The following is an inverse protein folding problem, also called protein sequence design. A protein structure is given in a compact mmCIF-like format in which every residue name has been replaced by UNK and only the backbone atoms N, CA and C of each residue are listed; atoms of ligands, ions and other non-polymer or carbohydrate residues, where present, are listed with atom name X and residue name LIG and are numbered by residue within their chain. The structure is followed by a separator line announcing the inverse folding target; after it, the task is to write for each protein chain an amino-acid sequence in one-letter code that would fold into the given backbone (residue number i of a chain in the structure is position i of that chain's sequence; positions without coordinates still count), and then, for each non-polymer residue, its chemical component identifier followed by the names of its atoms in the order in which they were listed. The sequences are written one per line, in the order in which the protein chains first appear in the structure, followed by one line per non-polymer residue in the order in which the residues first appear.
data_IF_988791584457
#
_entry.id   IF_988791584457
#
_cell.length_a   1.000
_cell.length_b   1.000
_cell.length_c   1.000
_cell.angle_alpha   90.00
_cell.angle_beta   90.00
_cell.angle_gamma   90.00
#
_symmetry.space_group_name_H-M   'P 1'
#
loop_
_entity.id
_entity.type
_entity.pdbx_description
1 polymer ?
#
# COMPACT_ATOMS: atom_id res chain seq x y z
N UNK A 1 -24.50 23.15 23.11
CA UNK A 1 -23.08 22.29 23.16
C UNK A 1 -22.93 20.90 22.67
N UNK A 2 -23.88 20.16 22.32
CA UNK A 2 -23.38 18.88 21.83
C UNK A 2 -23.03 19.32 20.06
N UNK A 3 -23.96 20.29 19.12
CA UNK A 3 -23.55 20.52 18.03
C UNK A 3 -22.24 21.47 17.86
N UNK A 4 -21.79 22.17 19.03
CA UNK A 4 -20.84 22.57 19.18
C UNK A 4 -19.29 21.53 18.75
N UNK A 5 -19.66 20.40 19.31
CA UNK A 5 -18.65 19.61 19.76
C UNK A 5 -18.75 18.89 18.16
N UNK A 6 -19.79 18.19 17.43
CA UNK A 6 -20.23 18.01 16.04
C UNK A 6 -19.17 18.65 15.36
N UNK A 7 -19.35 20.04 15.48
CA UNK A 7 -18.69 20.57 14.46
C UNK A 7 -16.88 20.74 14.64
N UNK A 8 -16.26 20.81 15.75
CA UNK A 8 -15.15 20.74 15.92
C UNK A 8 -14.63 19.44 15.58
N UNK A 9 -15.04 18.32 15.78
CA UNK A 9 -14.93 16.71 14.90
C UNK A 9 -14.94 17.00 13.86
N UNK A 10 -15.69 17.49 13.19
CA UNK A 10 -15.68 18.07 11.44
C UNK A 10 -14.54 18.42 11.35
N UNK A 11 -14.26 19.98 11.78
CA UNK A 11 -12.68 20.47 10.99
C UNK A 11 -11.38 19.81 11.80
N UNK A 12 -11.48 18.93 12.48
CA UNK A 12 -10.33 18.50 12.86
C UNK A 12 -10.24 17.19 11.79
N UNK A 13 -11.68 16.46 11.51
CA UNK A 13 -11.31 15.45 10.73
C UNK A 13 -10.76 16.14 8.88
N UNK A 14 -11.70 17.05 9.09
CA UNK A 14 -11.47 17.92 7.07
C UNK A 14 -9.98 17.98 7.82
N UNK A 15 -9.03 18.92 8.52
CA UNK A 15 -7.61 19.05 8.71
C UNK A 15 -7.08 18.39 8.60
N UNK A 16 -7.46 16.57 9.10
CA UNK A 16 -6.47 15.67 9.52
C UNK A 16 -6.24 15.18 7.55
N UNK A 17 -7.35 15.17 6.73
CA UNK A 17 -7.37 14.61 5.43
C UNK A 17 -7.29 15.83 4.54
N UNK A 18 -6.90 16.95 4.94
CA UNK A 18 -6.60 18.08 4.18
C UNK A 18 -5.42 18.00 3.29
N UNK A 19 -5.41 17.86 2.06
CA UNK A 19 -4.02 17.45 1.49
C UNK A 19 -3.19 18.50 1.37
N UNK A 20 -3.58 19.92 1.72
CA UNK A 20 -2.86 21.01 1.69
C UNK A 20 -2.37 21.29 0.25
N UNK A 21 -1.43 22.38 -0.05
CA UNK A 21 -1.70 22.89 -1.35
C UNK A 21 -0.98 21.87 -1.87
N UNK A 22 -1.26 21.49 -3.32
CA UNK A 22 -0.88 20.61 -4.76
C UNK A 22 0.71 21.05 -4.81
N UNK A 23 0.89 19.83 -4.57
CA UNK A 23 2.76 20.02 -4.49
C UNK A 23 2.98 19.32 -5.77
N UNK A 24 3.63 20.27 -6.63
CA UNK A 24 4.38 19.39 -7.80
C UNK A 24 5.22 18.48 -7.75
N UNK A 25 5.39 17.19 -7.54
CA UNK A 25 6.55 16.22 -7.33
C UNK A 25 6.66 15.41 -8.71
N UNK A 26 7.62 14.80 -8.69
CA UNK A 26 8.06 13.65 -9.73
C UNK A 26 6.99 12.49 -9.72
N UNK A 27 6.99 12.46 -8.68
CA UNK A 27 5.94 11.02 -8.59
C UNK A 27 4.38 10.99 -8.87
N UNK A 28 4.06 11.86 -9.20
CA UNK A 28 2.77 12.36 -9.49
C UNK A 28 2.89 12.30 -11.11
N UNK A 29 3.86 12.40 -11.83
CA UNK A 29 4.40 12.98 -13.19
C UNK A 29 4.06 11.94 -14.34
N UNK A 30 3.98 10.69 -13.30
CA UNK A 30 3.79 8.86 -14.13
C UNK A 30 2.44 9.07 -14.33
N UNK A 31 2.26 8.55 -15.59
CA UNK A 31 0.98 7.98 -16.95
C UNK A 31 0.31 7.41 -16.11
N UNK A 32 0.96 6.04 -15.36
CA UNK A 32 0.41 5.14 -15.45
C UNK A 32 0.75 4.78 -13.84
N UNK A 33 0.59 4.10 -13.35
CA UNK A 33 0.55 3.42 -12.25
C UNK A 33 -0.15 1.62 -12.39
N UNK A 34 0.96 0.38 -12.24
CA UNK A 34 0.26 -0.69 -12.45
C UNK A 34 -0.19 -0.98 -10.82
N UNK A 35 -1.38 -0.87 -10.53
CA UNK A 35 -2.28 -1.67 -9.05
C UNK A 35 -1.78 -3.06 -9.12
N UNK A 36 -1.28 -3.07 -7.76
CA UNK A 36 -0.32 -4.50 -7.54
C UNK A 36 0.72 -4.85 -8.33
N UNK A 37 0.74 -3.88 -9.09
CA UNK A 37 1.97 -4.68 -10.52
C UNK A 37 1.54 -5.20 -11.59
N UNK A 38 2.15 -5.05 -12.44
CA UNK A 38 1.16 -5.29 -14.13
C UNK A 38 1.11 -6.83 -13.94
N UNK A 39 -0.04 -7.30 -13.26
CA UNK A 39 -0.49 -8.52 -12.93
C UNK A 39 -1.37 -9.07 -14.00
N UNK A 40 -2.40 -10.03 -14.16
CA UNK A 40 -3.56 -10.44 -14.86
C UNK A 40 -3.20 -11.22 -16.01
N UNK A 41 -2.03 -11.61 -16.74
CA UNK A 41 -1.43 -12.98 -17.67
C UNK A 41 -1.32 -13.87 -16.93
N UNK A 42 -1.05 -14.76 -17.12
CA UNK A 42 -1.15 -16.58 -16.63
C UNK A 42 -0.06 -16.52 -15.68
N UNK A 43 0.24 -16.89 -14.66
CA UNK A 43 1.59 -17.11 -13.48
C UNK A 43 2.31 -15.71 -13.36
N UNK A 44 1.04 -14.57 -13.36
CA UNK A 44 1.64 -13.54 -12.81
C UNK A 44 0.72 -12.75 -12.31
N UNK A 45 0.56 -13.12 -10.51
CA UNK A 45 -0.46 -13.07 -9.72
C UNK A 45 0.03 -11.06 -9.31
N UNK A 46 -1.10 -10.78 -8.69
CA UNK A 46 -0.95 -9.92 -8.05
C UNK A 46 -0.12 -9.22 -6.86
N UNK A 47 0.88 -8.43 -6.71
CA UNK A 47 1.30 -8.40 -5.82
C UNK A 47 2.65 -9.36 -5.39
N UNK A 48 3.07 -10.05 -6.69
CA UNK A 48 4.14 -10.98 -7.07
C UNK A 48 5.25 -9.79 -7.53
N UNK A 49 6.33 -11.16 -7.37
CA UNK A 49 8.26 -10.26 -8.25
C UNK A 49 7.90 -10.46 -9.64
N UNK A 50 6.86 -11.01 -9.72
CA UNK A 50 6.91 -11.39 -11.63
C UNK A 50 6.10 -10.14 -12.33
N UNK A 51 5.12 -10.01 -11.34
CA UNK A 51 4.12 -8.33 -11.78
C UNK A 51 5.20 -7.13 -11.92
N UNK A 52 5.93 -7.11 -10.57
CA UNK A 52 6.21 -6.14 -10.16
C UNK A 52 7.64 -5.72 -11.76
N UNK A 53 8.88 -6.82 -11.45
CA UNK A 53 9.16 -7.39 -12.56
C UNK A 53 8.76 -6.86 -14.12
N UNK A 54 7.20 -7.12 -14.09
CA UNK A 54 6.95 -7.02 -15.75
C UNK A 54 6.74 -5.51 -15.58
N UNK A 55 6.29 -4.40 -14.81
CA UNK A 55 5.89 -3.46 -14.64
C UNK A 55 6.93 -2.30 -14.68
N UNK A 56 7.98 -3.03 -13.69
CA UNK A 56 9.37 -2.28 -14.21
C UNK A 56 9.49 -1.63 -15.54
N UNK A 57 9.67 -2.94 -16.46
CA UNK A 57 9.92 -3.48 -17.72
C UNK A 57 9.23 -2.21 -18.63
N UNK A 58 7.69 -2.43 -18.32
CA UNK A 58 6.94 -1.53 -19.11
C UNK A 58 7.02 -0.24 -18.97
N UNK A 59 8.01 0.57 -17.86
CA UNK A 59 7.92 2.13 -17.46
C UNK A 59 6.97 2.51 -16.72
N UNK A 60 6.24 1.45 -16.29
CA UNK A 60 4.96 2.00 -15.15
C UNK A 60 5.60 2.04 -13.85
N UNK A 61 4.66 3.04 -13.17
CA UNK A 61 4.95 3.03 -12.04
C UNK A 61 4.19 1.61 -11.10
N UNK A 62 4.67 1.23 -9.66
CA UNK A 62 4.18 0.40 -9.64
C UNK A 62 3.45 0.70 -8.03
N UNK A 63 2.24 0.15 -7.87
CA UNK A 63 1.70 0.61 -6.65
C UNK A 63 1.60 -0.77 -5.89
N UNK A 64 1.76 -1.15 -4.43
CA UNK A 64 1.49 -1.78 -3.83
C UNK A 64 1.66 -2.09 -2.41
N UNK A 65 1.17 -3.72 -1.93
CA UNK A 65 0.66 -2.96 -0.78
C UNK A 65 1.51 -3.77 0.44
N UNK A 66 1.67 -2.89 1.59
CA UNK A 66 2.99 -3.28 2.92
C UNK A 66 1.82 -3.34 4.20
N UNK A 67 2.15 -4.92 4.86
CA UNK A 67 1.63 -5.35 5.98
C UNK A 67 3.07 -6.34 6.59
N UNK A 68 2.53 -6.66 7.98
CA UNK A 68 3.59 -7.05 8.67
C UNK A 68 3.00 -9.16 9.13
N UNK A 69 4.32 -9.65 9.28
CA UNK A 69 3.77 -10.94 9.40
C UNK A 69 4.04 -10.96 11.33
N UNK A 70 3.79 -12.03 11.69
CA UNK A 70 3.91 -12.58 12.85
C UNK A 70 5.00 -11.99 13.63
N UNK A 71 5.83 -11.92 12.94
CA UNK A 71 7.59 -11.55 13.32
C UNK A 71 8.07 -10.55 13.10
N UNK A 72 7.26 -9.80 12.13
CA UNK A 72 7.36 -8.33 11.98
C UNK A 72 8.22 -7.82 11.18
N UNK A 73 8.46 -8.87 10.40
CA UNK A 73 8.78 -8.92 8.54
C UNK A 73 7.90 -8.29 7.48
N UNK A 74 8.52 -7.35 6.44
CA UNK A 74 7.69 -6.69 5.86
C UNK A 74 6.79 -7.40 4.40
N UNK A 75 5.81 -7.65 4.31
CA UNK A 75 5.53 -8.21 2.93
C UNK A 75 4.70 -8.01 2.60
N UNK A 76 4.66 -8.06 1.00
CA UNK A 76 3.62 -7.43 0.60
C UNK A 76 2.79 -7.95 -0.58
N UNK A 77 1.38 -8.12 0.20
CA UNK A 77 -0.19 -8.76 0.03
C UNK A 77 -1.07 -7.65 0.55
N UNK A 78 -2.14 -7.70 -0.88
CA UNK A 78 -3.24 -6.64 -0.14
C UNK A 78 -4.29 -7.26 1.27
N UNK A 79 -4.35 -8.41 0.73
CA UNK A 79 -5.98 -8.77 1.63
C UNK A 79 -5.09 -9.30 2.74
N UNK A 80 -5.80 -8.95 4.09
CA UNK A 80 -5.18 -9.54 5.59
C UNK A 80 -5.35 -11.05 5.66
N UNK A 81 -5.67 -11.92 5.02
CA UNK A 81 -5.70 -13.56 5.28
C UNK A 81 -5.32 -13.60 3.60
N UNK A 82 -4.95 -14.76 3.53
CA UNK A 82 -4.59 -16.10 2.04
C UNK A 82 -5.60 -16.76 1.85
N UNK A 83 -6.89 -16.13 2.14
CA UNK A 83 -7.95 -16.94 1.49
C UNK A 83 -8.06 -17.40 -0.24
N UNK A 84 -8.09 -15.71 -0.55
CA UNK A 84 -8.45 -15.65 -1.96
C UNK A 84 -7.32 -15.83 -2.54
N UNK A 85 -5.99 -15.67 -2.18
CA UNK A 85 -4.97 -15.32 -3.46
C UNK A 85 -4.20 -16.99 -2.95
N UNK A 86 -4.53 -17.59 -2.12
CA UNK A 86 -3.54 -18.76 -1.49
C UNK A 86 -4.41 -20.01 -1.36
N UNK A 87 -5.75 -19.87 -1.03
CA UNK A 87 -6.96 -20.49 -0.88
C UNK A 87 -6.75 -21.30 0.80
N UNK A 88 -6.38 -20.52 1.68
CA UNK A 88 -6.34 -20.69 2.77
C UNK A 88 -6.73 -20.06 3.82
N UNK A 89 -7.57 -20.07 4.74
CA UNK A 89 -8.19 -19.49 5.93
C UNK A 89 -6.92 -19.06 6.68
N UNK A 90 -6.02 -18.04 6.28
CA UNK A 90 -5.37 -17.80 7.68
C UNK A 90 -4.61 -16.26 7.49
N UNK A 91 -4.52 -15.41 8.63
CA UNK A 91 -3.95 -14.04 8.53
C UNK A 91 -2.56 -14.05 8.20
N UNK A 92 -2.23 -13.13 8.21
CA UNK A 92 -0.95 -12.98 7.36
C UNK A 92 -0.07 -12.77 8.61
N UNK A 93 -0.77 -12.06 10.16
CA UNK A 93 -0.48 -11.75 11.08
C UNK A 93 -0.59 -12.58 11.85
N UNK A 94 -0.81 -13.63 11.74
CA UNK A 94 -0.71 -15.05 12.48
C UNK A 94 0.81 -16.18 11.82
N UNK A 95 0.97 -15.60 10.92
CA UNK A 95 2.12 -16.63 10.07
C UNK A 95 3.71 -15.70 10.19
N UNK A 96 4.64 -16.33 10.97
CA UNK A 96 5.94 -16.04 10.79
C UNK A 96 6.13 -15.70 8.67
N UNK A 97 6.97 -15.12 8.85
CA UNK A 97 7.18 -14.91 7.32
C UNK A 97 8.12 -16.54 6.59
N UNK A 98 8.71 -17.55 7.54
CA UNK A 98 9.00 -18.55 7.15
C UNK A 98 7.66 -19.57 6.96
N UNK A 99 6.62 -19.29 7.70
CA UNK A 99 5.73 -19.89 7.16
C UNK A 99 4.69 -20.13 6.25
N UNK A 100 4.58 -18.18 5.97
CA UNK A 100 4.26 -17.34 5.00
C UNK A 100 5.14 -18.27 3.67
N UNK A 101 6.22 -18.17 3.02
CA UNK A 101 7.37 -18.92 2.36
C UNK A 101 6.15 -20.20 1.89
N UNK A 102 5.64 -21.05 2.61
CA UNK A 102 5.22 -22.42 2.02
C UNK A 102 3.84 -22.11 0.83
N UNK A 103 2.98 -20.83 1.21
CA UNK A 103 2.14 -20.91 0.31
C UNK A 103 2.65 -20.34 -1.04
N UNK A 104 1.71 -20.66 -2.44
CA UNK A 104 1.87 -19.63 -3.81
C UNK A 104 0.68 -18.71 -3.88
N UNK A 105 1.01 -18.06 -4.17
CA UNK A 105 -0.10 -16.89 -5.12
C UNK A 105 -0.42 -17.48 -6.36
N UNK A 106 -2.01 -17.92 -6.14
CA UNK A 106 -2.72 -18.30 -6.79
C UNK A 106 -2.53 -19.43 -7.69
N UNK A 107 -1.82 -20.13 -7.17
CA UNK A 107 -1.60 -21.61 -7.89
C UNK A 107 -0.28 -21.45 -8.57
N UNK A 108 0.21 -20.18 -8.74
CA UNK A 108 1.48 -20.47 -9.57
C UNK A 108 3.19 -20.50 -8.86
N UNK A 109 3.93 -20.67 -9.16
CA UNK A 109 5.12 -20.65 -8.81
C UNK A 109 5.55 -19.22 -7.94
N UNK A 110 5.16 -18.27 -7.73
CA UNK A 110 5.42 -16.86 -7.06
C UNK A 110 4.89 -17.20 -5.71
N UNK A 111 5.49 -16.33 -4.97
CA UNK A 111 5.43 -16.35 -3.49
C UNK A 111 4.97 -15.08 -3.16
N UNK A 112 4.69 -14.85 -2.01
CA UNK A 112 4.77 -13.52 -0.99
C UNK A 112 5.77 -13.14 -1.17
N UNK A 113 6.37 -11.49 -1.78
CA UNK A 113 7.70 -11.17 -1.69
C UNK A 113 7.43 -10.35 -0.39
N UNK A 114 8.88 -10.23 0.43
CA UNK A 114 9.57 -9.27 1.15
C UNK A 114 9.53 -7.70 0.73
N UNK A 115 8.86 -6.73 1.43
CA UNK A 115 9.26 -5.28 0.75
C UNK A 115 10.53 -5.49 0.35
N UNK A 116 11.49 -5.73 1.15
CA UNK A 116 12.90 -4.87 1.08
C UNK A 116 13.24 -6.04 -0.61
N UNK A 117 12.65 -7.04 -0.67
CA UNK A 117 13.39 -8.04 -1.82
C UNK A 117 13.20 -7.33 -3.56
N UNK A 118 11.39 -6.28 -2.87
CA UNK A 118 10.68 -5.95 -4.09
C UNK A 118 11.54 -4.16 -4.62
N UNK A 119 11.50 -3.21 -3.28
CA UNK A 119 12.70 -2.35 -3.77
C UNK A 119 14.43 -2.41 -4.05
N UNK A 120 14.65 -3.30 -3.62
CA UNK A 120 15.84 -4.25 -4.38
C UNK A 120 15.95 -4.69 -6.10
N UNK A 121 14.43 -5.08 -5.92
CA UNK A 121 14.41 -5.55 -7.86
C UNK A 121 14.05 -3.86 -8.25
N UNK A 122 13.15 -3.12 -8.14
CA UNK A 122 12.58 -2.02 -8.89
C UNK A 122 13.73 -1.01 -8.70
N UNK A 123 14.45 -1.05 -7.56
CA UNK A 123 15.84 -0.12 -7.79
C UNK A 123 15.89 1.22 -8.45
N UNK A 124 15.12 2.16 -7.91
CA UNK A 124 14.42 2.96 -8.09
C UNK A 124 14.36 3.45 -9.14
N UNK A 125 13.95 2.42 -10.37
CA UNK A 125 13.94 2.47 -11.78
C UNK A 125 12.96 3.00 -12.46
N UNK A 126 11.63 2.98 -11.84
CA UNK A 126 10.49 3.80 -11.89
C UNK A 126 9.68 4.02 -10.14
N UNK A 127 8.44 4.74 -10.14
CA UNK A 127 8.25 5.13 -8.64
C UNK A 127 7.48 4.51 -8.26
N UNK A 128 7.41 4.55 -6.57
CA UNK A 128 6.23 3.37 -6.07
C UNK A 128 5.35 4.12 -5.69
N UNK A 129 4.28 3.35 -5.60
CA UNK A 129 3.13 4.10 -4.58
C UNK A 129 2.88 3.40 -3.48
N UNK A 130 2.92 3.18 -2.19
CA UNK A 130 3.17 2.43 -1.71
C UNK A 130 2.13 2.32 -0.69
N UNK A 131 1.08 1.30 -0.15
CA UNK A 131 0.01 1.72 0.51
C UNK A 131 0.21 0.84 1.59
N UNK A 132 0.03 1.26 3.19
CA UNK A 132 0.39 0.40 4.30
C UNK A 132 -1.02 0.48 4.73
N UNK A 133 -1.56 -1.48 4.64
CA UNK A 133 -2.52 -1.84 5.18
C UNK A 133 -2.79 -2.25 6.68
N UNK A 134 -3.52 -1.35 7.28
CA UNK A 134 -3.73 -0.80 8.83
C UNK A 134 -5.00 -1.15 9.03
N UNK A 135 -5.69 -2.21 9.72
CA UNK A 135 -7.35 -2.20 10.18
C UNK A 135 -6.87 -1.44 11.79
N UNK A 136 -5.50 -1.24 12.30
CA UNK A 136 -5.60 -0.36 13.64
C UNK A 136 -4.47 0.46 13.84
N UNK A 137 -4.36 1.30 14.43
CA UNK A 137 -3.01 2.18 14.67
C UNK A 137 -1.89 1.39 14.76
N UNK A 138 -1.02 0.96 13.33
CA UNK A 138 -0.02 0.20 13.62
C UNK A 138 1.62 0.96 13.73
N UNK A 139 2.34 1.54 14.83
CA UNK A 139 3.18 2.62 14.44
C UNK A 139 4.67 1.31 14.31
N UNK A 140 4.18 0.54 14.49
CA UNK A 140 5.37 -0.35 13.68
C UNK A 140 6.05 -0.64 12.34
N UNK A 141 4.35 -1.12 11.87
CA UNK A 141 4.26 -1.06 10.41
C UNK A 141 5.03 0.48 9.70
N UNK A 142 4.31 1.83 10.53
CA UNK A 142 5.11 3.22 9.73
C UNK A 142 6.52 3.14 10.10
N UNK A 143 6.73 3.22 11.39
CA UNK A 143 8.28 3.25 11.81
C UNK A 143 9.28 1.97 10.87
N UNK A 144 9.08 0.55 10.43
CA UNK A 144 9.42 -0.40 9.71
C UNK A 144 9.97 0.33 8.27
N UNK A 145 8.46 1.04 7.41
CA UNK A 145 8.38 0.83 6.43
C UNK A 145 9.17 2.16 6.04
N UNK A 146 9.26 3.30 7.08
CA UNK A 146 9.79 4.74 6.45
C UNK A 146 11.43 4.27 6.86
N UNK A 147 11.93 3.31 7.88
CA UNK A 147 13.09 3.18 7.81
C UNK A 147 13.40 1.97 6.84
N UNK A 148 13.09 1.92 5.75
CA UNK A 148 13.23 1.17 5.01
C UNK A 148 13.56 1.84 3.57
N UNK A 149 12.47 2.66 3.59
CA UNK A 149 12.33 3.64 2.46
C UNK A 149 13.33 5.22 2.58
N UNK A 150 13.89 5.30 4.05
CA UNK A 150 14.91 6.09 3.84
C UNK A 150 16.24 5.86 3.53
N UNK A 151 16.72 4.57 2.88
CA UNK A 151 17.50 3.87 2.39
C UNK A 151 17.17 3.64 0.76
N UNK A 152 16.16 3.81 0.29
CA UNK A 152 15.62 3.45 -0.78
C UNK A 152 15.86 4.85 -1.52
N UNK A 153 16.52 5.34 -3.33
CA UNK A 153 16.99 5.68 -3.90
C UNK A 153 16.33 6.57 -4.94
N UNK A 154 14.96 5.67 -4.92
CA UNK A 154 14.17 5.87 -5.99
C UNK A 154 12.48 6.86 -5.40
N UNK A 155 11.91 7.18 -6.22
CA UNK A 155 10.77 8.31 -5.91
C UNK A 155 9.85 7.14 -5.71
N UNK A 156 9.04 7.55 -4.79
CA UNK A 156 7.90 6.84 -4.17
C UNK A 156 7.01 8.18 -3.04
N UNK A 157 5.84 7.56 -3.23
CA UNK A 157 4.73 8.58 -2.24
C UNK A 157 4.43 6.95 -1.30
N UNK A 158 3.41 7.36 -0.45
CA UNK A 158 2.70 6.34 0.63
C UNK A 158 1.34 6.84 0.25
N UNK A 159 0.58 6.02 0.86
CA UNK A 159 -1.46 6.03 1.02
C UNK A 159 -1.28 4.71 2.38
N UNK A 160 -2.51 5.34 2.29
CA UNK A 160 -3.28 4.66 4.11
C UNK A 160 -4.76 4.76 3.96
N UNK A 161 -6.05 3.95 3.94
CA UNK A 161 -7.10 3.89 4.63
C UNK A 161 -7.13 4.40 5.68
N UNK A 162 -6.35 4.06 6.71
CA UNK A 162 -6.25 4.69 8.26
C UNK A 162 -5.32 5.99 8.28
N UNK A 163 -6.25 6.80 8.57
CA UNK A 163 -5.48 8.25 8.95
C UNK A 163 -4.01 8.30 10.00
N UNK A 164 -4.26 7.61 10.81
CA UNK A 164 -3.22 7.60 11.24
C UNK A 164 -1.76 7.81 10.91
N UNK A 165 -1.76 6.22 9.52
CA UNK A 165 -0.54 6.18 8.75
C UNK A 165 -0.15 7.65 8.14
N UNK A 166 -0.80 8.50 7.84
CA UNK A 166 -0.71 9.78 7.17
C UNK A 166 -0.20 10.81 8.06
N UNK A 167 -1.04 10.82 9.41
CA UNK A 167 -0.33 11.76 10.84
C UNK A 167 0.91 11.64 11.26
N UNK A 168 1.68 10.21 11.14
CA UNK A 168 2.31 9.49 11.38
C UNK A 168 3.21 9.92 10.52
N UNK A 169 3.22 9.92 9.07
CA UNK A 169 4.23 10.28 8.42
C UNK A 169 4.34 11.91 8.10
N UNK A 170 3.52 13.00 8.14
CA UNK A 170 3.65 14.23 8.55
C UNK A 170 4.23 14.37 9.12
N UNK A 171 4.17 14.39 10.62
CA UNK A 171 5.20 14.12 12.16
C UNK A 171 6.61 14.07 11.97
N UNK A 172 6.50 12.54 11.22
CA UNK A 172 8.14 12.00 10.82
C UNK A 172 8.92 12.21 9.66
N UNK A 173 8.40 12.30 8.68
CA UNK A 173 8.58 12.23 7.21
C UNK A 173 7.93 13.72 6.23
N UNK A 174 8.00 14.54 6.92
CA UNK A 174 7.08 15.75 6.40
C UNK A 174 7.19 15.73 5.10
N UNK A 175 8.55 15.40 4.60
CA UNK A 175 8.96 15.53 3.15
C UNK A 175 8.43 14.71 2.19
N UNK A 176 7.75 13.34 2.62
CA UNK A 176 6.87 11.93 2.02
C UNK A 176 5.66 12.65 1.57
N UNK A 177 5.57 12.77 0.38
CA UNK A 177 3.98 12.55 0.05
C UNK A 177 2.93 11.78 0.53
N UNK A 178 1.84 12.21 0.68
CA UNK A 178 1.21 11.19 1.19
C UNK A 178 -0.60 10.95 0.70
N UNK A 179 -1.27 9.96 0.44
CA UNK A 179 -2.17 10.21 0.16
C UNK A 179 -3.55 9.29 0.91
N UNK A 180 -4.52 10.13 1.15
CA UNK A 180 -5.57 9.33 1.79
C UNK A 180 -6.10 8.42 0.95
N UNK A 181 -6.80 7.24 1.09
CA UNK A 181 -7.77 6.46 0.51
C UNK A 181 -9.08 6.33 1.31
N UNK A 182 -9.94 6.44 0.48
CA UNK A 182 -11.31 6.25 0.75
C UNK A 182 -11.99 5.68 -0.14
N UNK A 183 -13.44 5.26 0.44
CA UNK A 183 -13.97 4.18 0.19
C UNK A 183 -15.46 4.43 -0.27
N UNK A 184 -15.96 4.07 -1.54
CA UNK A 184 -17.55 4.75 -1.54
C UNK A 184 -18.01 3.66 -0.88
N UNK A 185 -18.88 4.99 0.54
CA UNK A 185 -19.92 3.80 1.03
C UNK A 185 -21.25 3.93 0.84
N UNK A 186 -21.75 4.54 -0.72
CA UNK A 186 -22.65 3.65 -1.39
C UNK A 186 -22.47 2.69 -2.43
N UNK A 187 -22.73 1.36 -2.18
CA UNK A 187 -22.49 0.48 -2.73
C UNK A 187 -24.01 1.01 -3.56
N UNK A 188 -24.60 1.07 -5.04
CA UNK A 188 -25.31 0.50 -5.56
C UNK A 188 -24.85 -1.22 -6.48
N UNK A 189 -25.64 -1.89 -6.35
CA UNK A 189 -24.79 -2.96 -6.31
C UNK A 189 -25.03 -2.91 -8.14
N UNK A 190 -23.95 -2.71 -8.82
CA UNK A 190 -23.70 -3.00 -10.09
C UNK A 190 -21.86 -3.37 -10.40
N UNK A 191 -21.50 -4.27 -10.52
CA UNK A 191 -20.37 -5.36 -10.74
C UNK A 191 -19.26 -4.04 -11.43
N UNK A 192 -17.63 -4.58 -10.76
CA UNK A 192 -16.91 -4.66 -10.99
C UNK A 192 -16.24 -2.89 -11.63
N UNK A 193 -16.05 -1.66 -10.88
CA UNK A 193 -15.04 -1.28 -10.53
C UNK A 193 -14.54 0.15 -9.14
N UNK A 194 -13.75 -0.75 -8.74
CA UNK A 194 -13.80 0.21 -7.39
C UNK A 194 -12.71 1.43 -7.69
N UNK A 195 -13.56 2.93 -7.86
CA UNK A 195 -12.84 3.59 -7.89
C UNK A 195 -12.08 3.96 -6.80
N UNK A 196 -11.26 3.40 -6.39
CA UNK A 196 -10.31 4.26 -5.63
C UNK A 196 -9.86 5.76 -5.58
N UNK A 197 -10.66 6.90 -5.26
CA UNK A 197 -10.05 7.69 -5.56
C UNK A 197 -8.87 8.44 -4.16
N UNK A 198 -7.78 8.84 -5.43
CA UNK A 198 -6.62 8.89 -4.63
C UNK A 198 -6.63 10.43 -4.67
N UNK A 199 -7.03 11.11 -2.95
CA UNK A 199 -6.65 12.31 -2.85
C UNK A 199 -5.48 12.42 -2.32
N UNK A 200 -4.50 12.76 -3.46
CA UNK A 200 -2.94 13.74 -3.33
C UNK A 200 -2.45 14.86 -3.40
#
# INVERSE_FOLDING_TARGET
MILLWILVLIIVYIKMIDPGKKRKHPVLNVKYYAHRGFHGEEGIPENSMAAFKKAKRSGYGIELDVQLTKDGVMVVHHDYDLKRTCGVNKKITDLTYRELCRYRLMGTRERIPRFVEVLREVDGKVPLLVELKMETCNRKLCKKVAKALDQYKGLYCMECFHPYALYWFKKNRPEVIRGQLSEQFLKEKEEGMLLSLIHI
#
